data_IF_967017347227
#
_entry.id   IF_967017347227
#
_cell.length_a   1.000
_cell.length_b   1.000
_cell.length_c   1.000
_cell.angle_alpha   90.00
_cell.angle_beta   90.00
_cell.angle_gamma   90.00
#
_symmetry.space_group_name_H-M   'P 1'
#
loop_
_entity.id
_entity.type
_entity.pdbx_description
1 polymer ?
#
# COMPACT_ATOMS: atom_id res chain seq x y z
N UNK A 1 -4.51 11.23 -7.66
CA UNK A 1 -5.26 10.33 -8.77
C UNK A 1 -4.40 9.66 -9.69
N UNK A 2 -4.73 8.26 -9.57
CA UNK A 2 -4.12 7.77 -10.40
C UNK A 2 -4.80 7.13 -11.16
N UNK A 3 -4.65 7.53 -12.44
CA UNK A 3 -5.67 6.98 -13.73
C UNK A 3 -5.53 5.46 -14.33
N UNK A 4 -4.28 5.61 -14.49
CA UNK A 4 -3.28 4.37 -15.29
C UNK A 4 -3.72 3.52 -14.47
N UNK A 5 -4.55 1.97 -15.00
CA UNK A 5 -4.54 0.85 -14.44
C UNK A 5 -3.13 0.18 -13.78
N UNK A 6 -1.87 -0.04 -14.80
CA UNK A 6 -1.44 -0.17 -14.28
C UNK A 6 -0.27 -0.05 -13.10
N UNK A 7 -0.12 1.40 -13.01
CA UNK A 7 -0.41 1.87 -12.20
C UNK A 7 -0.98 1.89 -10.48
N UNK A 8 -1.92 1.43 -10.57
CA UNK A 8 -2.82 1.09 -9.40
C UNK A 8 -2.22 -0.19 -9.24
N UNK A 9 -1.95 -1.12 -10.12
CA UNK A 9 -1.50 -2.43 -9.42
C UNK A 9 -0.32 -2.15 -8.78
N UNK A 10 0.64 -1.71 -9.84
CA UNK A 10 2.00 -1.75 -8.93
C UNK A 10 1.82 -0.74 -7.62
N UNK A 11 0.61 -0.03 -7.34
CA UNK A 11 1.18 0.15 -6.05
C UNK A 11 0.46 -0.77 -5.38
N UNK A 12 -0.70 -1.18 -5.44
CA UNK A 12 -1.42 -2.26 -4.48
C UNK A 12 -0.42 -3.40 -4.66
N UNK A 13 0.39 -3.64 -5.31
CA UNK A 13 1.53 -4.83 -4.84
C UNK A 13 2.13 -4.15 -3.90
N UNK A 14 3.03 -3.24 -4.26
CA UNK A 14 3.45 -2.28 -3.32
C UNK A 14 3.05 -2.12 -1.58
N UNK A 15 1.49 -1.94 -1.14
CA UNK A 15 1.17 -1.97 -0.38
C UNK A 15 1.35 -3.12 0.30
N UNK A 16 0.41 -4.28 -0.75
CA UNK A 16 0.51 -5.42 -0.09
C UNK A 16 2.03 -6.29 0.62
N UNK A 17 3.07 -6.03 -0.08
CA UNK A 17 4.23 -6.65 0.05
C UNK A 17 4.73 -5.79 1.59
N UNK A 18 4.34 -4.24 1.59
CA UNK A 18 4.93 -3.89 2.63
C UNK A 18 4.21 -4.41 4.19
N UNK A 19 2.67 -4.78 3.88
CA UNK A 19 2.14 -5.42 4.80
C UNK A 19 2.85 -6.67 5.07
N UNK A 20 2.86 -7.52 3.84
CA UNK A 20 3.09 -9.40 4.04
C UNK A 20 4.81 -9.37 4.85
N UNK A 21 6.10 -8.29 4.23
CA UNK A 21 6.82 -8.58 5.27
C UNK A 21 7.01 -8.37 6.82
N UNK A 22 6.06 -7.91 7.63
CA UNK A 22 5.54 -7.83 9.02
C UNK A 22 4.86 -9.79 9.34
N UNK A 23 4.46 -9.88 8.49
CA UNK A 23 3.54 -11.54 8.68
C UNK A 23 4.26 -12.66 8.50
N UNK A 24 5.25 -12.35 7.61
CA UNK A 24 5.44 -13.81 6.84
C UNK A 24 5.08 -15.62 7.35
N UNK A 25 5.55 -15.59 8.34
CA UNK A 25 4.56 -17.01 8.95
C UNK A 25 3.12 -17.05 9.00
N UNK A 26 2.77 -15.87 8.76
CA UNK A 26 1.31 -16.27 9.17
C UNK A 26 0.95 -15.44 7.59
N UNK A 27 0.92 -15.51 6.19
CA UNK A 27 0.67 -15.07 5.33
C UNK A 27 0.56 -16.02 4.25
N UNK A 28 -1.05 -16.17 3.79
CA UNK A 28 -1.53 -17.09 3.19
C UNK A 28 -2.02 -16.58 1.99
N UNK A 29 -1.73 -16.95 0.41
CA UNK A 29 -2.28 -17.05 -0.49
C UNK A 29 -3.85 -16.27 -1.12
N UNK A 30 -4.68 -16.57 -0.05
CA UNK A 30 -6.41 -16.22 0.08
C UNK A 30 -5.80 -14.84 0.89
N UNK A 31 -5.39 -15.02 1.64
CA UNK A 31 -5.15 -13.08 2.49
C UNK A 31 -4.80 -12.13 1.80
N UNK A 32 -3.58 -12.62 0.85
CA UNK A 32 -3.11 -11.84 -0.09
C UNK A 32 -4.20 -11.68 -0.99
N UNK A 33 -4.99 -12.48 -1.58
CA UNK A 33 -6.00 -12.14 -2.87
C UNK A 33 -6.94 -11.47 -2.51
N UNK A 34 -7.40 -11.64 -1.78
CA UNK A 34 -8.33 -10.53 -0.99
C UNK A 34 -7.86 -9.07 -0.63
N UNK A 35 -6.48 -8.94 -0.07
CA UNK A 35 -6.04 -8.15 0.67
C UNK A 35 -5.88 -7.05 -0.97
N UNK A 36 -5.45 -7.75 -1.80
CA UNK A 36 -5.22 -6.95 -2.59
C UNK A 36 -6.15 -6.22 -3.60
N UNK A 37 -7.72 -6.91 -3.54
CA UNK A 37 -8.64 -6.09 -3.75
C UNK A 37 -9.19 -5.58 -2.96
N UNK A 38 -9.09 -5.48 -1.87
CA UNK A 38 -9.05 -3.93 -0.77
C UNK A 38 -8.73 -3.12 -1.53
N UNK A 39 -7.25 -3.14 -1.72
CA UNK A 39 -6.33 -2.19 -1.88
C UNK A 39 -7.16 -1.60 -3.35
N UNK A 40 -6.41 -2.47 -4.13
CA UNK A 40 -7.33 -2.13 -5.82
C UNK A 40 -8.61 -1.24 -5.70
N UNK A 41 -9.59 -1.74 -4.80
CA UNK A 41 -11.01 -0.84 -5.09
C UNK A 41 -10.17 0.27 -4.24
N UNK A 42 -9.78 1.01 -3.38
CA UNK A 42 -10.00 1.89 -2.45
C UNK A 42 -9.11 2.63 -3.54
N UNK A 43 -7.96 2.64 -4.38
CA UNK A 43 -7.10 3.04 -5.12
C UNK A 43 -7.93 3.47 -6.01
N UNK A 44 -9.43 2.99 -6.26
CA UNK A 44 -10.16 3.56 -7.75
C UNK A 44 -11.03 4.85 -6.72
N UNK A 45 -11.22 5.29 -5.28
CA UNK A 45 -12.26 6.19 -5.01
C UNK A 45 -11.47 7.23 -3.99
N UNK A 46 -10.84 8.39 -4.88
CA UNK A 46 -10.95 9.37 -4.26
C UNK A 46 -10.62 10.35 -2.95
N UNK A 47 -9.89 10.13 -1.98
CA UNK A 47 -10.43 10.32 -0.34
C UNK A 47 -10.15 9.48 0.48
N UNK A 48 -10.20 7.93 -0.22
CA UNK A 48 -10.53 6.85 0.78
C UNK A 48 -8.34 6.26 1.44
N UNK A 49 -8.52 5.52 2.31
CA UNK A 49 -7.28 5.50 3.27
C UNK A 49 -7.21 4.44 3.21
N UNK A 50 -6.31 3.35 4.41
CA UNK A 50 -6.01 2.22 4.36
C UNK A 50 -7.04 1.83 5.62
N UNK A 51 -7.57 2.92 6.57
CA UNK A 51 -8.62 2.63 7.58
C UNK A 51 -10.22 2.09 6.73
N UNK A 52 -10.37 2.00 5.30
CA UNK A 52 -11.27 1.73 4.71
C UNK A 52 -11.39 0.29 4.08
N UNK A 53 -9.81 -0.66 4.67
CA UNK A 53 -9.49 -1.94 4.20
C UNK A 53 -10.71 -2.93 5.50
N UNK A 54 -10.90 -2.50 6.40
CA UNK A 54 -11.52 -3.23 7.24
C UNK A 54 -12.92 -2.97 7.05
N UNK A 55 -13.11 -1.70 6.80
CA UNK A 55 -14.43 -1.38 6.93
C UNK A 55 -15.46 -2.02 5.60
N UNK A 56 -14.55 -1.92 4.74
CA UNK A 56 -14.67 -3.13 3.11
C UNK A 56 -14.82 -4.31 3.56
N UNK A 57 -14.69 -4.64 4.42
CA UNK A 57 -15.05 -6.52 4.79
C UNK A 57 -15.76 -6.86 6.11
N UNK A 58 -16.17 -5.42 6.55
CA UNK A 58 -17.32 -5.55 7.93
C UNK A 58 -18.23 -4.65 7.48
N UNK A 59 -18.20 -3.52 7.03
CA UNK A 59 -19.61 -2.78 6.49
C UNK A 59 -20.31 -2.57 5.30
N UNK A 60 -21.44 -3.63 5.23
CA UNK A 60 -22.15 -3.57 3.93
C UNK A 60 -22.42 -2.71 3.21
N UNK A 61 -22.70 -1.21 4.20
CA UNK A 61 -23.38 -0.22 3.61
C UNK A 61 -21.90 0.51 2.67
N UNK A 62 -21.01 0.91 3.63
CA UNK A 62 -19.60 1.23 3.26
C UNK A 62 -19.35 0.76 1.95
N UNK A 63 -19.30 -0.90 2.17
CA UNK A 63 -18.94 -1.45 0.42
C UNK A 63 -19.73 -1.13 -0.42
N UNK A 64 -21.12 -0.65 -0.27
CA UNK A 64 -22.00 -0.48 -1.39
C UNK A 64 -21.42 0.67 -1.62
N UNK A 65 -21.57 1.99 -1.22
CA UNK A 65 -21.43 2.92 -1.19
C UNK A 65 -19.78 3.06 -1.68
N UNK A 66 -19.27 2.59 -1.80
CA UNK A 66 -17.94 2.73 -2.47
C UNK A 66 -17.63 1.73 -3.71
N UNK A 67 -18.56 0.92 -3.85
CA UNK A 67 -18.66 0.08 -5.33
C UNK A 67 -19.26 0.78 -5.61
N UNK A 68 -19.98 1.80 -6.04
CA UNK A 68 -21.02 2.87 -7.01
C UNK A 68 -19.77 3.64 -7.49
N UNK A 69 -18.32 3.64 -7.27
CA UNK A 69 -17.64 4.36 -7.88
C UNK A 69 -16.23 3.85 -8.32
N UNK A 70 -16.61 2.36 -8.48
CA UNK A 70 -15.40 1.52 -8.73
C UNK A 70 -15.74 1.36 -10.19
N UNK A 71 -15.17 1.22 -10.88
CA UNK A 71 -15.02 1.10 -12.62
C UNK A 71 -14.31 0.19 -13.50
N UNK A 72 -13.45 -0.49 -12.51
CA UNK A 72 -12.74 -2.05 -13.06
C UNK A 72 -13.93 -2.94 -12.61
N UNK A 73 -14.14 -3.67 -13.87
CA UNK A 73 -15.11 -4.57 -14.20
C UNK A 73 -15.01 -5.98 -13.61
N UNK A 74 -13.40 -6.65 -13.34
CA UNK A 74 -13.04 -7.33 -12.18
C UNK A 74 -13.42 -7.24 -10.63
N UNK A 75 -12.97 -5.81 -10.56
CA UNK A 75 -12.86 -5.66 -9.10
C UNK A 75 -14.62 -5.48 -8.53
N UNK A 76 -15.39 -5.21 -9.66
CA UNK A 76 -16.69 -5.50 -9.34
C UNK A 76 -17.11 -6.74 -9.05
N UNK A 77 -16.79 -7.37 -10.24
CA UNK A 77 -17.39 -9.23 -10.74
C UNK A 77 -16.08 -9.41 -9.15
N UNK A 78 -15.51 -9.15 -8.48
CA UNK A 78 -14.83 -9.81 -7.28
C UNK A 78 -16.09 -9.45 -5.67
N UNK A 79 -16.27 -8.65 -6.02
CA UNK A 79 -17.43 -7.86 -4.92
C UNK A 79 -18.70 -8.97 -4.62
N UNK A 80 -19.07 -8.98 -5.91
CA UNK A 80 -20.78 -9.11 -6.75
C UNK A 80 -20.62 -11.04 -6.20
N UNK A 81 -19.54 -11.83 -6.98
CA UNK A 81 -19.44 -12.80 -6.81
C UNK A 81 -19.02 -13.48 -5.71
N UNK A 82 -17.39 -13.34 -6.01
CA UNK A 82 -16.82 -14.18 -5.02
C UNK A 82 -16.71 -13.72 -3.47
N UNK A 83 -16.74 -12.60 -3.41
CA UNK A 83 -16.65 -12.28 -1.72
C UNK A 83 -18.08 -12.05 -1.34
N UNK A 84 -19.27 -12.29 -2.15
CA UNK A 84 -20.36 -12.36 -1.74
C UNK A 84 -20.66 -14.19 -1.21
N UNK A 85 -20.32 -15.07 -2.44
CA UNK A 85 -19.87 -16.31 -1.91
C UNK A 85 -19.33 -16.71 -0.85
N UNK A 86 -17.94 -16.22 -0.44
CA UNK A 86 -17.26 -16.00 1.03
C UNK A 86 -17.77 -15.92 2.16
N UNK A 87 -18.63 -14.65 2.38
CA UNK A 87 -19.76 -14.22 3.14
C UNK A 87 -20.55 -15.11 3.41
N UNK A 88 -20.92 -15.92 2.79
CA UNK A 88 -22.02 -17.13 2.94
C UNK A 88 -21.47 -18.60 3.51
N UNK A 89 -20.15 -18.53 3.45
CA UNK A 89 -19.20 -19.40 4.64
C UNK A 89 -18.65 -19.33 4.96
N UNK A 90 -19.04 -19.55 6.64
CA UNK A 90 -18.47 -19.01 8.13
C UNK A 90 -16.91 -19.26 8.34
N UNK A 91 -16.69 -20.00 7.56
CA UNK A 91 -15.27 -21.38 7.77
C UNK A 91 -14.48 -20.08 6.45
N UNK A 92 -14.49 -19.87 5.41
CA UNK A 92 -14.00 -19.07 4.88
C UNK A 92 -14.21 -17.79 5.18
N UNK A 93 -14.74 -17.02 5.63
CA UNK A 93 -14.77 -15.44 6.70
C UNK A 93 -13.63 -15.80 7.49
N UNK A 94 -13.56 -16.85 7.94
CA UNK A 94 -12.76 -16.86 9.28
C UNK A 94 -11.08 -17.25 8.85
N UNK A 95 -11.32 -17.91 7.88
CA UNK A 95 -9.82 -18.30 6.95
C UNK A 95 -9.10 -17.21 6.18
N UNK A 96 -10.06 -16.30 5.95
CA UNK A 96 -9.38 -14.54 4.84
C UNK A 96 -9.72 -13.69 5.86
N UNK A 97 -10.50 -13.39 5.97
CA UNK A 97 -11.10 -12.37 6.64
C UNK A 97 -10.50 -11.86 8.05
N UNK A 98 -10.78 -12.69 9.06
CA UNK A 98 -10.35 -12.32 10.40
C UNK A 98 -8.58 -12.20 10.29
N UNK A 99 -7.71 -13.06 9.78
CA UNK A 99 -6.13 -13.07 9.45
C UNK A 99 -6.06 -11.05 9.17
N UNK A 100 -6.89 -10.63 8.05
CA UNK A 100 -6.45 -9.17 7.52
C UNK A 100 -6.54 -8.55 8.40
N UNK A 101 -7.89 -8.74 8.86
CA UNK A 101 -8.60 -7.77 9.68
C UNK A 101 -7.46 -7.84 11.44
N UNK A 102 -6.78 -8.91 11.43
CA UNK A 102 -5.77 -8.77 12.64
C UNK A 102 -4.54 -8.02 12.43
N UNK A 103 -4.66 -8.26 11.07
CA UNK A 103 -2.97 -7.44 10.72
C UNK A 103 -3.28 -6.43 10.53
N UNK A 104 -4.51 -5.66 9.85
CA UNK A 104 -4.42 -4.13 9.75
C UNK A 104 -4.93 -3.60 11.20
N UNK A 105 -5.49 -4.08 12.08
CA UNK A 105 -6.13 -3.27 13.16
C UNK A 105 -4.65 -3.07 13.79
N UNK A 106 -3.47 -4.69 14.05
CA UNK A 106 -2.55 -4.20 14.86
C UNK A 106 -1.54 -2.64 14.22
N UNK A 107 -1.84 -2.58 12.99
CA UNK A 107 -1.06 -1.12 12.90
C UNK A 107 -2.40 0.29 13.18
N UNK A 108 -3.54 -0.03 12.99
CA UNK A 108 -4.52 1.29 13.15
C UNK A 108 -4.80 1.31 14.79
N UNK A 109 -4.30 0.11 15.58
CA UNK A 109 -4.15 0.60 16.47
C UNK A 109 -3.34 1.47 17.36
N UNK A 110 -2.55 2.04 16.59
CA UNK A 110 -1.46 2.70 17.47
C UNK A 110 -1.95 4.09 16.35
N UNK A 111 -2.46 5.01 17.11
CA UNK A 111 -2.86 6.50 17.10
C UNK A 111 -1.90 7.52 15.98
N UNK A 112 -0.82 6.96 16.23
CA UNK A 112 0.51 7.76 15.61
C UNK A 112 -0.35 7.47 13.95
N UNK A 113 0.34 6.19 13.98
CA UNK A 113 0.00 5.65 12.20
C UNK A 113 -1.31 5.62 12.03
N UNK A 114 -2.24 5.46 12.59
CA UNK A 114 -3.70 5.81 12.02
C UNK A 114 -3.72 7.18 11.59
N UNK A 115 -3.39 8.27 12.69
CA UNK A 115 -3.32 9.49 11.43
C UNK A 115 -2.29 9.73 10.69
N UNK A 116 -1.09 9.14 10.10
CA UNK A 116 -0.45 9.01 9.29
C UNK A 116 -1.54 8.42 7.92
N UNK A 117 -1.47 7.09 8.07
CA UNK A 117 -2.23 6.54 6.99
C UNK A 117 -3.87 6.78 6.76
N UNK A 118 -4.73 7.76 7.74
CA UNK A 118 -5.70 7.84 7.31
C UNK A 118 -6.04 9.84 7.17
N UNK A 119 -4.91 9.75 6.62
CA UNK A 119 -4.96 11.18 5.85
C UNK A 119 -5.29 11.39 4.46
N UNK A 120 -6.51 12.15 3.88
CA UNK A 120 -6.66 11.37 2.54
C UNK A 120 -6.16 12.18 1.62
N UNK A 121 -5.22 13.23 1.84
CA UNK A 121 -4.25 13.50 0.67
C UNK A 121 -2.81 13.84 1.61
N UNK A 122 -2.09 12.89 0.85
CA UNK A 122 -0.69 13.06 1.20
C UNK A 122 -0.24 14.60 0.94
N UNK A 123 0.99 14.96 2.71
CA UNK A 123 1.86 15.89 2.56
C UNK A 123 2.75 16.51 1.85
N UNK A 124 3.46 14.86 1.54
CA UNK A 124 4.76 14.88 1.56
C UNK A 124 4.51 14.42 -0.19
N UNK A 125 5.23 15.13 -1.08
CA UNK A 125 5.32 14.98 -2.68
C UNK A 125 6.46 14.95 -2.94
N UNK A 126 6.62 13.19 -2.73
CA UNK A 126 8.13 12.39 -3.58
C UNK A 126 8.31 12.89 -4.65
N UNK A 127 7.41 12.81 -5.93
CA UNK A 127 7.64 13.00 -6.76
C UNK A 127 7.99 14.20 -7.20
N UNK A 128 7.60 15.66 -6.34
CA UNK A 128 8.28 17.04 -6.58
C UNK A 128 9.82 16.67 -5.63
N UNK A 129 9.33 16.32 -4.72
CA UNK A 129 11.21 15.78 -3.81
C UNK A 129 12.20 15.32 -5.12
N UNK A 130 11.91 14.39 -5.74
CA UNK A 130 12.84 13.75 -6.43
C UNK A 130 12.89 14.79 -7.81
N UNK A 131 12.50 15.17 -8.22
CA UNK A 131 12.30 15.97 -9.63
C UNK A 131 12.64 17.62 -9.20
N UNK A 132 12.59 18.10 -8.47
CA UNK A 132 12.68 19.54 -8.31
C UNK A 132 14.46 19.72 -7.04
N UNK A 133 14.74 18.51 -6.44
CA UNK A 133 15.94 18.42 -6.09
C UNK A 133 16.24 19.19 -4.56
N UNK A 134 14.32 18.53 -4.09
CA UNK A 134 13.97 18.61 -2.75
C UNK A 134 15.50 17.57 -1.65
N UNK A 135 15.86 17.92 -0.76
CA UNK A 135 16.74 17.39 0.07
C UNK A 135 14.99 16.78 0.89
N UNK A 136 15.07 15.42 1.61
CA UNK A 136 14.15 14.56 2.31
C UNK A 136 14.44 14.37 3.32
N UNK A 137 14.17 14.82 4.42
CA UNK A 137 14.69 13.93 5.67
C UNK A 137 13.69 12.87 6.52
N UNK A 138 13.93 11.56 6.54
CA UNK A 138 12.42 11.25 7.19
C UNK A 138 13.30 10.09 8.64
N UNK A 139 12.36 10.46 9.73
CA UNK A 139 12.87 10.31 11.20
C UNK A 139 11.61 9.18 11.43
N UNK A 140 12.13 8.00 11.29
CA UNK A 140 11.43 6.38 11.29
C UNK A 140 12.51 6.22 13.37
N UNK A 141 12.07 6.44 14.07
CA UNK A 141 13.02 6.55 15.01
C UNK A 141 12.22 5.63 16.14
N UNK A 142 12.66 4.33 15.71
CA UNK A 142 11.75 3.19 16.57
C UNK A 142 11.74 3.45 18.05
N UNK A 143 12.46 4.35 18.76
CA UNK A 143 11.77 4.45 20.16
C UNK A 143 10.92 5.52 20.64
N UNK A 144 10.26 6.45 19.35
CA UNK A 144 8.88 6.92 19.00
C UNK A 144 7.75 6.41 18.88
N UNK A 145 7.96 5.69 17.48
CA UNK A 145 6.84 5.09 17.12
C UNK A 145 6.26 3.62 17.07
N UNK A 146 7.85 2.60 17.51
CA UNK A 146 7.70 1.62 17.59
C UNK A 146 8.40 0.62 16.60
N UNK A 147 9.13 -0.52 16.65
CA UNK A 147 9.55 -1.11 15.91
C UNK A 147 8.78 -2.00 14.50
N UNK A 148 7.81 -2.25 14.92
CA UNK A 148 6.72 -3.06 13.93
C UNK A 148 6.39 -1.44 12.71
N UNK A 149 5.83 -0.14 13.66
CA UNK A 149 5.74 0.81 12.97
C UNK A 149 6.24 1.17 11.90
N UNK A 150 7.79 1.56 12.55
CA UNK A 150 8.52 2.06 12.06
C UNK A 150 9.02 1.36 11.17
N UNK A 151 9.38 0.24 10.56
CA UNK A 151 8.67 -1.00 9.88
C UNK A 151 8.22 -0.75 8.27
N UNK A 152 6.69 -0.93 9.00
CA UNK A 152 5.85 -0.79 7.87
C UNK A 152 5.88 0.78 7.40
N UNK A 153 6.12 1.72 8.38
CA UNK A 153 6.50 3.16 7.38
C UNK A 153 7.55 3.53 6.73
N UNK A 154 8.66 2.90 7.07
CA UNK A 154 9.60 2.41 5.99
C UNK A 154 9.81 2.27 4.80
N UNK A 155 8.90 0.58 4.95
CA UNK A 155 8.82 -0.22 3.50
C UNK A 155 7.80 0.52 2.44
N UNK A 156 6.66 0.81 3.28
CA UNK A 156 5.52 1.82 2.13
C UNK A 156 6.23 3.23 1.73
N UNK A 157 7.48 3.24 2.23
CA UNK A 157 8.32 4.89 1.92
C UNK A 157 9.06 4.32 0.78
N UNK A 158 9.74 3.54 0.96
CA UNK A 158 10.44 2.87 -0.24
C UNK A 158 9.56 2.10 -1.02
N UNK A 159 8.80 1.35 -1.24
CA UNK A 159 7.73 1.41 -2.50
C UNK A 159 7.17 2.36 -2.77
N UNK A 160 7.03 3.62 -2.35
CA UNK A 160 6.58 5.08 -2.68
C UNK A 160 7.32 5.47 -3.84
N UNK A 161 8.56 5.66 -3.10
CA UNK A 161 10.01 6.15 -3.58
C UNK A 161 10.08 5.37 -4.72
N UNK A 162 10.02 4.11 -5.21
CA UNK A 162 10.51 2.64 -6.72
C UNK A 162 9.12 3.44 -7.28
N UNK A 163 8.22 3.36 -6.88
CA UNK A 163 6.69 4.06 -8.04
C UNK A 163 7.57 4.92 -8.60
N UNK A 164 7.82 5.78 -7.47
CA UNK A 164 7.75 7.66 -8.66
C UNK A 164 9.35 7.28 -9.20
N UNK A 165 10.08 6.36 -9.06
CA UNK A 165 11.56 6.39 -9.63
C UNK A 165 11.28 6.00 -11.18
N UNK A 166 10.44 4.61 -11.02
CA UNK A 166 9.92 4.12 -12.03
C UNK A 166 9.33 5.13 -13.29
N UNK A 167 8.56 5.57 -12.78
CA UNK A 167 7.40 6.84 -13.39
C UNK A 167 8.67 7.68 -13.65
N UNK A 168 9.40 8.18 -13.08
CA UNK A 168 11.06 9.00 -13.91
C UNK A 168 11.22 8.75 -15.32
N UNK A 169 11.05 6.94 -15.77
CA UNK A 169 11.47 6.57 -16.78
C UNK A 169 10.49 7.41 -18.33
N UNK A 170 9.49 7.94 -17.79
CA UNK A 170 8.78 9.07 -18.42
C UNK A 170 9.45 10.62 -18.70
N UNK A 171 10.11 10.60 -18.50
CA UNK A 171 10.98 11.79 -18.24
C UNK A 171 12.26 11.88 -19.10
N UNK A 172 13.43 12.42 -19.94
CA UNK A 172 14.13 12.36 -20.85
C UNK A 172 15.40 12.36 -20.27
N UNK A 173 16.42 11.61 -20.01
CA UNK A 173 17.28 11.19 -19.55
C UNK A 173 17.94 12.61 -19.30
N UNK A 174 18.06 13.41 -19.78
CA UNK A 174 18.51 15.04 -19.53
C UNK A 174 18.31 15.72 -18.44
N UNK A 175 17.21 15.34 -18.97
CA UNK A 175 16.42 16.58 -17.38
C UNK A 175 15.90 15.20 -16.26
N UNK A 176 16.30 14.51 -16.20
CA UNK A 176 16.42 14.00 -15.07
C UNK A 176 17.11 14.39 -14.03
N UNK A 177 16.59 15.29 -12.81
CA UNK A 177 17.87 15.29 -11.84
C UNK A 177 18.54 14.04 -11.18
N UNK A 178 19.39 13.72 -10.81
CA UNK A 178 19.97 12.77 -9.68
C UNK A 178 19.27 12.93 -8.20
N UNK A 179 18.78 11.97 -8.11
CA UNK A 179 18.14 11.46 -7.08
C UNK A 179 19.12 10.55 -5.90
N UNK A 180 19.44 10.82 -4.89
CA UNK A 180 20.55 9.41 -4.05
C UNK A 180 19.41 9.37 -2.63
N UNK A 181 19.02 7.85 -2.51
CA UNK A 181 18.09 7.20 -1.74
C UNK A 181 19.91 6.30 -0.57
N UNK A 182 19.21 7.50 0.86
CA UNK A 182 20.13 6.92 1.69
C UNK A 182 19.61 5.94 2.92
N UNK A 183 19.58 5.09 3.26
CA UNK A 183 18.79 4.37 4.29
C UNK A 183 19.43 3.55 5.03
N UNK A 184 19.39 3.62 6.38
CA UNK A 184 20.14 3.71 7.67
C UNK A 184 19.14 2.04 8.19
N UNK A 185 20.25 0.91 8.24
CA UNK A 185 19.32 -0.26 9.04
C UNK A 185 18.30 -0.54 8.08
N UNK A 186 18.98 -0.41 6.50
CA UNK A 186 17.74 -0.80 5.56
C UNK A 186 17.24 -2.21 5.69
N UNK A 187 17.91 -3.34 6.36
CA UNK A 187 17.06 -4.51 6.23
C UNK A 187 15.98 -4.68 6.84
N UNK A 188 15.68 -3.59 7.53
CA UNK A 188 14.12 -3.52 8.46
C UNK A 188 13.47 -3.06 7.16
N UNK A 189 13.62 -2.52 6.12
CA UNK A 189 12.63 -2.37 4.99
C UNK A 189 12.86 -2.79 3.40
N UNK A 190 13.46 -4.09 3.77
CA UNK A 190 13.86 -4.71 2.53
C UNK A 190 12.66 -5.40 2.00
N UNK A 191 12.07 -4.71 1.28
CA UNK A 191 11.00 -5.42 0.55
C UNK A 191 11.41 -5.58 -0.54
N UNK A 192 10.73 -6.76 -1.03
CA UNK A 192 10.51 -7.49 -2.98
C UNK A 192 10.78 -5.67 -4.01
N UNK A 193 9.93 -4.42 -3.35
CA UNK A 193 10.35 -3.33 -4.15
C UNK A 193 11.67 -2.56 -4.19
N UNK A 194 12.20 -2.82 -2.60
CA UNK A 194 13.63 -2.57 -2.49
C UNK A 194 14.58 -3.50 -3.58
N UNK A 195 14.39 -5.15 -3.85
CA UNK A 195 15.57 -6.00 -4.45
C UNK A 195 15.06 -5.37 -5.78
N UNK A 196 14.27 -4.85 -6.04
CA UNK A 196 14.29 -3.95 -8.04
C UNK A 196 14.64 -2.81 -7.87
N UNK A 197 14.65 -2.14 -6.78
CA UNK A 197 15.60 -0.83 -7.24
C UNK A 197 17.11 -1.17 -7.19
N UNK A 198 17.05 -2.04 -6.48
CA UNK A 198 18.56 -2.30 -6.49
C UNK A 198 18.77 -2.57 -7.58
N UNK A 199 18.45 -3.47 -8.33
CA UNK A 199 18.52 -4.66 -9.47
C UNK A 199 18.51 -3.30 -11.02
N UNK A 200 17.90 -2.34 -10.67
CA UNK A 200 16.81 -1.99 -12.23
C UNK A 200 17.38 -0.27 -11.78
N UNK A 201 17.91 0.17 -10.68
CA UNK A 201 17.76 1.71 -10.44
C UNK A 201 18.85 2.51 -11.36
N UNK A 202 19.40 1.78 -12.07
CA UNK A 202 20.88 2.69 -13.02
C UNK A 202 19.78 3.01 -13.84
N UNK A 203 18.90 2.43 -14.97
CA UNK A 203 18.06 2.55 -16.08
C UNK A 203 17.06 3.47 -15.44
N UNK A 204 16.63 4.58 -14.33
CA UNK A 204 15.68 5.22 -13.93
C UNK A 204 16.29 6.37 -13.11
#
# INVERSE_FOLDING_TARGET
>A
EIDDPSQKNLMASGLVSAIKQHFDFSWGPRLEYLLNYCVLTLLEVPGTTMLGITRLLEDQNYLNYILHFVKDPLVQKFWSEEFKQMKGNQKLVTEAISPIQNKVNRFLASTTIRNILGQRRSTIDIWDAMNSGKILLINLSKGKIGQDNANLLGALLVSRIQFYALQRAKIPNEERKPFYLYVDEFQNFATGSFEEILSESRKY
#
